data_IF_593441882030
#
_entry.id   IF_593441882030
#
_cell.length_a   1.000
_cell.length_b   1.000
_cell.length_c   1.000
_cell.angle_alpha   90.00
_cell.angle_beta   90.00
_cell.angle_gamma   90.00
#
_symmetry.space_group_name_H-M   'P 1'
#
loop_
_entity.id
_entity.type
_entity.pdbx_description
1 polymer ?
#
# COMPACT_ATOMS: atom_id res chain seq x y z
N UNK A 1 37.87 6.71 -50.57
CA UNK A 1 36.67 6.59 -49.80
C UNK A 1 36.44 6.31 -48.78
N UNK A 2 35.52 6.52 -47.64
CA UNK A 2 35.83 5.90 -46.27
C UNK A 2 35.45 5.00 -45.67
N UNK A 3 36.18 3.99 -44.95
CA UNK A 3 35.73 2.93 -44.41
C UNK A 3 35.38 3.46 -42.97
N UNK A 4 33.99 3.22 -42.48
CA UNK A 4 33.78 3.55 -41.26
C UNK A 4 32.74 1.84 -41.13
N UNK A 5 33.55 1.40 -40.12
CA UNK A 5 32.44 -0.11 -39.74
C UNK A 5 31.90 0.37 -37.97
N UNK A 6 31.09 1.14 -37.77
CA UNK A 6 30.02 1.17 -36.13
C UNK A 6 29.96 0.23 -35.81
N UNK A 7 30.83 -0.46 -34.60
CA UNK A 7 30.20 -0.93 -33.77
C UNK A 7 29.11 -0.95 -32.96
N UNK A 8 27.96 -1.46 -33.17
CA UNK A 8 27.02 -0.72 -32.17
C UNK A 8 27.36 -1.78 -30.79
N UNK A 9 28.09 -1.20 -29.99
CA UNK A 9 28.37 -2.10 -28.58
C UNK A 9 26.94 -1.21 -27.47
N UNK A 10 26.03 -3.11 -27.54
CA UNK A 10 24.43 -3.03 -27.01
C UNK A 10 25.03 -3.15 -25.79
N UNK A 11 25.03 -2.15 -24.78
CA UNK A 11 25.12 -1.83 -23.29
C UNK A 11 24.66 -2.28 -23.06
N UNK A 12 24.39 -3.46 -22.51
CA UNK A 12 23.04 -3.99 -21.51
C UNK A 12 23.37 -3.55 -19.87
N UNK A 13 23.09 -2.76 -19.46
CA UNK A 13 22.90 -2.60 -18.32
C UNK A 13 22.47 -3.24 -17.35
N UNK A 14 22.47 -4.50 -16.85
CA UNK A 14 22.10 -5.33 -16.36
C UNK A 14 21.25 -4.14 -14.86
N UNK A 15 20.15 -3.54 -15.08
CA UNK A 15 19.08 -2.95 -13.82
C UNK A 15 19.00 -4.39 -12.92
N UNK A 16 20.23 -4.23 -11.31
CA UNK A 16 20.20 -5.46 -10.87
C UNK A 16 18.88 -4.69 -9.75
N UNK A 17 17.14 -4.85 -10.12
CA UNK A 17 16.95 -4.29 -8.95
C UNK A 17 17.11 -5.44 -7.85
N UNK A 18 17.77 -5.63 -7.63
CA UNK A 18 17.68 -6.46 -6.19
C UNK A 18 17.27 -5.19 -4.93
N UNK A 19 16.26 -5.77 -4.03
CA UNK A 19 15.96 -5.36 -3.10
C UNK A 19 17.10 -4.85 -1.72
N UNK A 20 17.46 -3.85 -1.99
CA UNK A 20 18.61 -3.34 -1.36
C UNK A 20 18.50 -2.80 0.21
N UNK A 21 19.02 -3.65 0.58
CA UNK A 21 18.93 -3.46 2.21
C UNK A 21 20.47 -2.00 2.33
N UNK A 22 19.83 -0.93 3.24
CA UNK A 22 20.55 0.22 3.41
C UNK A 22 20.66 0.04 4.54
N UNK A 23 22.43 0.88 5.24
CA UNK A 23 22.10 0.94 6.71
C UNK A 23 22.21 2.51 6.94
N UNK A 24 21.13 3.06 7.46
CA UNK A 24 20.80 4.26 8.02
C UNK A 24 21.23 4.78 9.35
N UNK A 25 22.45 5.83 9.56
CA UNK A 25 22.75 5.94 10.91
C UNK A 25 21.82 7.19 11.39
N UNK A 26 21.78 6.86 12.76
CA UNK A 26 20.70 7.82 13.51
C UNK A 26 21.36 7.98 15.04
N UNK A 27 21.38 9.48 15.59
CA UNK A 27 21.74 9.19 16.57
C UNK A 27 20.41 10.09 17.25
N UNK A 28 20.03 9.12 18.00
CA UNK A 28 18.90 9.46 19.27
C UNK A 28 18.82 9.27 20.92
N UNK A 29 17.87 9.83 21.82
CA UNK A 29 18.27 10.36 23.17
C UNK A 29 17.41 9.22 23.67
N UNK A 30 17.46 8.85 24.85
CA UNK A 30 16.26 8.12 25.93
C UNK A 30 16.60 8.42 27.36
N UNK A 31 15.45 8.01 28.28
CA UNK A 31 15.72 8.46 29.73
C UNK A 31 14.94 6.80 30.29
N UNK A 32 15.47 6.85 31.39
CA UNK A 32 15.22 5.58 32.40
C UNK A 32 15.23 5.95 33.55
N UNK A 33 15.01 4.43 34.78
CA UNK A 33 15.58 4.25 36.10
C UNK A 33 17.18 4.11 36.06
N UNK A 34 17.44 3.15 35.13
CA UNK A 34 18.78 2.56 35.09
C UNK A 34 20.00 3.36 34.03
N UNK A 35 20.57 3.39 33.62
CA UNK A 35 21.68 3.52 32.59
C UNK A 35 21.08 2.74 31.35
N UNK A 36 21.28 1.45 31.68
CA UNK A 36 20.74 0.25 30.82
C UNK A 36 19.38 0.71 30.06
N UNK A 37 18.21 0.68 30.75
CA UNK A 37 17.29 1.70 30.44
C UNK A 37 17.34 2.66 29.37
N UNK A 38 18.14 3.43 29.97
CA UNK A 38 18.41 4.88 28.84
C UNK A 38 18.99 4.70 27.79
N UNK A 39 19.47 3.70 27.98
CA UNK A 39 20.39 3.60 26.14
C UNK A 39 19.28 2.35 25.71
N UNK A 40 18.62 1.60 26.51
CA UNK A 40 17.39 1.02 25.21
C UNK A 40 16.61 1.76 24.65
N UNK A 41 15.97 3.18 25.71
CA UNK A 41 14.89 3.60 25.20
C UNK A 41 15.68 4.43 23.91
N UNK A 42 16.63 4.95 24.08
CA UNK A 42 17.37 5.66 22.73
C UNK A 42 17.40 5.11 21.57
N UNK A 43 17.83 3.50 21.92
CA UNK A 43 18.07 2.76 20.88
C UNK A 43 16.42 2.40 19.80
N UNK A 44 15.60 2.24 20.85
CA UNK A 44 14.24 2.28 20.36
C UNK A 44 13.39 3.11 19.59
N UNK A 45 13.81 4.21 19.95
CA UNK A 45 13.82 5.75 19.59
C UNK A 45 14.72 5.97 17.86
N UNK A 46 15.68 5.42 18.50
CA UNK A 46 16.81 5.57 16.76
C UNK A 46 15.77 4.80 15.46
N UNK A 47 15.60 3.32 16.40
CA UNK A 47 15.01 2.49 15.61
C UNK A 47 13.86 2.39 14.46
N UNK A 48 12.92 3.38 16.00
CA UNK A 48 11.51 3.73 15.49
C UNK A 48 11.74 5.39 14.28
N UNK A 49 12.59 5.38 14.63
CA UNK A 49 12.57 7.07 13.37
C UNK A 49 13.00 6.13 12.25
N UNK A 50 13.56 5.27 12.03
CA UNK A 50 13.93 4.73 11.05
C UNK A 50 13.29 4.09 10.24
N UNK A 51 12.49 3.05 10.87
CA UNK A 51 11.55 2.11 10.16
C UNK A 51 9.83 2.12 11.02
N UNK A 52 9.51 3.47 11.30
CA UNK A 52 7.94 3.60 11.17
C UNK A 52 7.25 2.94 12.65
N UNK A 53 7.89 1.94 13.15
CA UNK A 53 6.96 1.34 13.82
C UNK A 53 6.53 1.90 15.14
N UNK A 54 5.13 1.94 15.79
CA UNK A 54 4.17 2.14 16.84
C UNK A 54 4.71 0.82 18.28
N UNK A 55 5.20 0.67 19.17
CA UNK A 55 5.56 0.04 20.43
C UNK A 55 4.69 0.04 21.31
N UNK A 56 4.11 -0.96 21.82
CA UNK A 56 3.19 -0.65 23.51
C UNK A 56 4.78 -2.11 24.13
N UNK A 57 5.34 -0.89 24.89
CA UNK A 57 6.62 -1.54 25.63
C UNK A 57 6.06 -3.25 26.54
N UNK A 58 6.28 -4.42 26.35
CA UNK A 58 6.38 -5.44 27.41
C UNK A 58 7.74 -5.48 27.92
N UNK A 59 8.46 -5.64 28.96
CA UNK A 59 9.61 -5.79 29.53
C UNK A 59 9.73 -7.18 30.10
N UNK A 60 9.88 -8.70 29.06
CA UNK A 60 10.63 -9.72 29.67
C UNK A 60 12.41 -9.88 30.52
N UNK A 61 12.25 -10.00 31.14
CA UNK A 61 13.61 -9.99 32.27
C UNK A 61 14.15 -11.54 31.84
N UNK A 62 15.37 -11.37 31.37
CA UNK A 62 16.67 -12.48 31.22
C UNK A 62 17.67 -11.91 31.53
N UNK A 63 18.39 -12.34 32.31
CA UNK A 63 19.68 -12.53 33.00
C UNK A 63 21.05 -13.09 32.52
N UNK A 64 22.22 -12.37 33.14
CA UNK A 64 23.40 -12.64 32.12
C UNK A 64 23.94 -11.83 31.43
N UNK A 65 24.60 -11.08 31.18
CA UNK A 65 25.78 -10.67 29.86
C UNK A 65 27.09 -10.22 30.89
N UNK A 66 28.15 -11.17 30.01
CA UNK A 66 29.44 -10.72 30.72
C UNK A 66 29.89 -9.63 29.71
N UNK A 67 29.66 -8.35 30.44
CA UNK A 67 30.77 -7.48 30.15
C UNK A 67 32.41 -7.13 29.52
N UNK A 68 32.82 -7.24 28.91
CA UNK A 68 34.51 -7.18 29.08
C UNK A 68 35.03 -5.55 28.55
N UNK A 69 35.61 -4.90 30.09
CA UNK A 69 35.60 -3.47 29.63
C UNK A 69 37.23 -3.29 29.79
N UNK A 70 37.08 -1.80 28.38
CA UNK A 70 38.44 -1.28 27.99
C UNK A 70 38.69 -0.43 27.90
N UNK A 71 39.40 0.43 28.37
CA UNK A 71 39.61 2.08 28.41
C UNK A 71 38.96 2.57 27.03
N UNK A 72 38.38 3.33 27.79
CA UNK A 72 37.60 4.69 27.24
C UNK A 72 36.78 4.78 25.54
N UNK A 73 36.49 3.45 25.10
CA UNK A 73 35.51 3.84 23.96
C UNK A 73 34.63 2.36 23.99
N UNK A 74 33.63 2.43 23.61
CA UNK A 74 32.31 1.09 23.61
C UNK A 74 32.21 1.49 22.25
N UNK A 75 32.75 -0.01 21.48
CA UNK A 75 32.97 -0.44 20.18
C UNK A 75 32.50 -1.91 19.80
N UNK A 76 30.97 -1.88 19.45
CA UNK A 76 31.00 -3.74 19.21
C UNK A 76 31.05 -4.16 18.17
N UNK A 77 31.40 -5.45 17.88
CA UNK A 77 31.81 -5.82 16.18
C UNK A 77 31.68 -6.93 15.95
N UNK A 78 30.60 -8.30 16.06
CA UNK A 78 30.19 -9.58 16.69
C UNK A 78 29.08 -9.56 16.14
N UNK A 79 29.01 -10.78 15.54
CA UNK A 79 27.79 -11.65 15.28
C UNK A 79 26.78 -11.95 16.64
N UNK A 80 26.00 -12.25 16.74
CA UNK A 80 25.21 -12.77 17.83
C UNK A 80 24.92 -11.34 18.97
N UNK A 81 23.82 -10.59 18.69
CA UNK A 81 23.44 -9.56 20.08
C UNK A 81 23.13 -10.02 21.20
N UNK A 82 23.22 -9.00 21.96
CA UNK A 82 22.99 -9.25 23.56
C UNK A 82 21.26 -9.52 23.17
N UNK A 83 21.13 -10.71 23.81
CA UNK A 83 19.02 -10.78 24.32
C UNK A 83 19.45 -9.94 25.44
N UNK A 84 19.36 -8.31 25.17
CA UNK A 84 18.38 -7.64 25.98
C UNK A 84 17.02 -7.83 25.38
N UNK A 85 16.10 -8.27 25.44
CA UNK A 85 14.47 -8.92 25.39
C UNK A 85 13.77 -7.47 25.23
N UNK A 86 14.23 -6.21 24.40
CA UNK A 86 13.31 -5.77 24.59
C UNK A 86 11.95 -6.18 23.19
N UNK A 87 11.31 -6.78 23.49
CA UNK A 87 10.71 -7.25 22.61
C UNK A 87 9.87 -6.73 21.85
N UNK A 88 10.40 -6.29 20.97
CA UNK A 88 9.91 -4.97 20.16
C UNK A 88 10.22 -5.14 18.72
N UNK A 89 9.51 -5.37 17.52
CA UNK A 89 9.22 -5.95 16.75
C UNK A 89 10.84 -4.98 15.59
N UNK A 90 10.86 -3.54 16.35
CA UNK A 90 11.16 -2.56 15.65
C UNK A 90 13.21 -2.37 16.10
N UNK A 91 13.35 -3.34 17.72
CA UNK A 91 14.82 -3.02 17.73
C UNK A 91 15.65 -4.45 16.96
N UNK A 92 14.92 -5.28 16.70
CA UNK A 92 15.65 -5.93 15.48
C UNK A 92 16.75 -5.68 14.80
N UNK A 93 15.98 -4.26 14.14
CA UNK A 93 16.60 -3.70 12.70
C UNK A 93 18.37 -3.09 13.60
N UNK A 94 18.74 -3.21 14.44
CA UNK A 94 20.10 -2.49 14.49
C UNK A 94 20.91 -3.37 14.04
N UNK A 95 21.84 -2.85 13.39
CA UNK A 95 23.36 -3.38 12.70
C UNK A 95 24.67 -3.34 14.23
N UNK A 96 24.68 -1.98 14.76
CA UNK A 96 25.64 -1.73 15.59
C UNK A 96 24.95 -0.88 16.26
N UNK A 97 26.01 -0.05 17.63
CA UNK A 97 25.86 0.90 17.75
C UNK A 97 27.00 1.27 18.92
N UNK A 98 26.89 2.86 19.04
CA UNK A 98 27.61 3.57 20.00
C UNK A 98 26.85 4.43 20.80
N UNK A 99 27.37 4.42 22.11
CA UNK A 99 26.81 5.26 23.41
C UNK A 99 27.79 6.29 23.59
N UNK A 100 27.49 7.58 23.11
CA UNK A 100 27.88 8.88 23.09
C UNK A 100 28.20 9.64 24.30
N UNK A 101 27.02 8.93 25.30
CA UNK A 101 26.56 9.76 26.64
C UNK A 101 25.91 9.23 27.23
N UNK A 102 26.39 8.81 29.00
CA UNK A 102 25.17 8.93 29.37
C UNK A 102 25.56 9.34 30.62
N UNK A 103 23.79 10.19 31.50
CA UNK A 103 24.19 11.24 32.37
C UNK A 103 23.14 10.88 33.15
N UNK A 104 23.21 11.56 34.43
CA UNK A 104 22.07 11.11 35.84
C UNK A 104 22.46 10.32 36.89
N UNK A 105 21.86 10.97 37.47
CA UNK A 105 22.21 9.67 39.07
C UNK A 105 20.45 9.70 39.74
N UNK A 106 20.35 9.12 40.57
CA UNK A 106 18.93 8.95 41.70
C UNK A 106 18.08 8.20 40.62
N UNK A 107 18.20 7.17 39.40
CA UNK A 107 16.91 6.73 38.60
C UNK A 107 16.33 7.85 37.88
N UNK A 108 17.20 8.37 37.53
CA UNK A 108 16.85 9.36 36.15
C UNK A 108 18.24 9.30 35.55
N UNK A 109 18.54 8.48 34.40
CA UNK A 109 19.19 8.70 33.80
C UNK A 109 18.72 9.09 32.11
N UNK A 110 19.80 9.86 31.39
CA UNK A 110 19.76 9.70 30.31
C UNK A 110 20.87 9.23 29.32
N UNK A 111 20.59 8.78 28.48
CA UNK A 111 21.69 8.37 27.39
C UNK A 111 21.47 8.91 26.14
N UNK A 112 22.63 8.84 24.98
CA UNK A 112 22.33 9.36 23.67
C UNK A 112 23.35 8.31 22.86
N UNK A 113 22.96 7.70 22.01
CA UNK A 113 23.31 6.66 21.23
C UNK A 113 23.67 7.00 20.08
N UNK A 114 24.48 6.73 18.96
CA UNK A 114 24.53 6.69 17.18
C UNK A 114 24.19 5.35 17.06
N UNK A 115 23.43 4.57 15.91
CA UNK A 115 22.55 3.86 15.85
C UNK A 115 22.97 3.65 13.92
N UNK A 116 23.45 2.39 14.01
CA UNK A 116 23.44 2.47 12.64
C UNK A 116 21.96 1.10 12.34
N UNK A 117 21.07 1.40 11.42
CA UNK A 117 20.20 0.18 11.20
C UNK A 117 19.63 0.40 10.15
N UNK A 118 19.46 -1.10 9.84
CA UNK A 118 19.35 -1.83 8.66
C UNK A 118 17.70 -1.15 8.13
N UNK A 119 17.56 -0.81 6.77
CA UNK A 119 16.48 -0.11 6.71
C UNK A 119 16.45 -1.27 5.08
N UNK A 120 15.16 -1.59 5.11
CA UNK A 120 14.56 -2.32 3.57
C UNK A 120 14.55 -0.95 2.67
N UNK A 121 14.54 -1.92 1.35
CA UNK A 121 14.10 -1.31 0.41
C UNK A 121 13.10 -2.01 -0.05
N UNK A 122 12.14 -2.05 -0.46
CA UNK A 122 11.09 -2.87 -1.37
C UNK A 122 11.50 -2.43 -2.74
N UNK A 123 11.43 -3.16 -3.76
CA UNK A 123 12.18 -3.76 -5.46
C UNK A 123 10.66 -3.24 -6.28
N UNK A 124 9.30 -3.13 -5.00
CA UNK A 124 7.97 -2.91 -5.67
C UNK A 124 8.13 -1.03 -5.78
N UNK A 125 8.14 -0.68 -7.18
CA UNK A 125 8.33 0.46 -7.65
C UNK A 125 7.29 1.09 -7.23
N UNK A 126 6.62 1.53 -5.95
CA UNK A 126 4.85 2.20 -6.13
C UNK A 126 4.98 2.90 -4.57
N UNK A 127 6.13 3.58 -3.84
CA UNK A 127 6.11 4.47 -2.93
C UNK A 127 6.02 5.81 -3.19
N UNK A 128 5.69 5.97 -4.30
CA UNK A 128 4.59 7.32 -5.12
C UNK A 128 3.01 7.34 -4.72
N UNK A 129 2.91 5.95 -4.93
CA UNK A 129 1.27 6.10 -5.30
C UNK A 129 0.88 5.74 -3.86
N UNK A 130 -0.86 6.18 -3.72
CA UNK A 130 -1.63 5.54 -2.74
C UNK A 130 -2.01 4.52 -2.62
N UNK A 131 -1.52 3.79 -1.47
CA UNK A 131 -1.57 2.25 -0.82
C UNK A 131 -3.15 2.05 -0.98
N UNK A 132 -3.98 1.15 -1.83
CA UNK A 132 -5.40 0.47 -1.33
C UNK A 132 -5.48 -0.83 -1.58
N UNK A 133 -6.11 -1.12 -0.43
CA UNK A 133 -6.42 -2.75 -0.49
C UNK A 133 -7.77 -3.03 -0.60
N UNK A 134 -8.35 -4.15 -1.80
CA UNK A 134 -9.70 -4.89 -2.55
C UNK A 134 -9.88 -5.78 -1.31
N UNK A 135 -11.19 -5.50 -0.77
CA UNK A 135 -11.87 -6.79 -0.70
C UNK A 135 -12.96 -7.32 -1.30
N UNK A 136 -13.13 -8.28 -1.15
CA UNK A 136 -14.45 -9.26 -1.84
C UNK A 136 -15.34 -8.54 -1.30
N UNK A 137 -16.23 -8.22 -2.39
CA UNK A 137 -17.59 -7.78 -2.51
C UNK A 137 -18.47 -8.68 -1.90
N UNK A 138 -19.57 -7.87 -0.96
CA UNK A 138 -20.70 -8.58 -0.63
C UNK A 138 -21.31 -8.99 -1.17
N UNK A 139 -22.33 -9.75 -1.40
CA UNK A 139 -23.37 -10.67 -1.83
C UNK A 139 -24.47 -10.88 -1.36
N UNK A 140 -25.75 -10.99 -2.14
CA UNK A 140 -27.20 -10.98 -1.38
C UNK A 140 -27.39 -12.27 -2.11
N UNK A 141 -27.19 -13.68 -1.52
CA UNK A 141 -27.12 -14.68 -2.06
C UNK A 141 -28.72 -15.06 -2.73
N UNK A 142 -29.88 -14.82 -1.96
CA UNK A 142 -31.16 -14.71 -2.40
C UNK A 142 -31.52 -14.06 -3.86
N UNK A 143 -30.43 -13.54 -4.13
CA UNK A 143 -30.50 -12.39 -5.69
C UNK A 143 -29.60 -12.82 -6.40
N UNK A 144 -29.01 -13.66 -6.35
CA UNK A 144 -27.90 -14.38 -7.14
C UNK A 144 -28.31 -15.25 -7.67
N UNK A 145 -28.49 -14.87 -9.47
CA UNK A 145 -28.76 -16.35 -10.75
C UNK A 145 -28.24 -15.58 -11.58
N UNK A 146 -27.17 -15.78 -11.79
CA UNK A 146 -26.57 -15.83 -12.77
C UNK A 146 -26.91 -17.23 -13.74
N UNK A 147 -26.99 -16.85 -15.07
CA UNK A 147 -26.93 -18.41 -16.08
C UNK A 147 -25.63 -19.40 -16.02
N UNK A 148 -24.30 -18.35 -15.84
CA UNK A 148 -23.06 -19.29 -15.38
C UNK A 148 -23.21 -20.62 -14.01
N UNK A 149 -24.34 -20.99 -13.52
CA UNK A 149 -24.84 -21.26 -12.16
C UNK A 149 -23.49 -21.16 -11.01
N UNK A 150 -22.60 -20.38 -11.32
CA UNK A 150 -21.43 -19.94 -10.36
C UNK A 150 -21.70 -19.80 -9.22
N UNK A 151 -20.91 -20.19 -8.38
CA UNK A 151 -21.18 -19.84 -6.53
C UNK A 151 -20.78 -18.58 -6.51
N UNK A 152 -22.11 -17.72 -5.78
CA UNK A 152 -21.97 -16.04 -5.64
C UNK A 152 -20.94 -15.39 -4.74
N UNK A 153 -20.11 -16.60 -3.74
CA UNK A 153 -18.92 -16.00 -3.68
C UNK A 153 -17.75 -16.29 -4.23
N UNK A 154 -17.66 -17.51 -5.08
CA UNK A 154 -16.99 -17.67 -5.83
C UNK A 154 -16.35 -15.99 -7.06
N UNK A 155 -17.86 -16.26 -7.35
CA UNK A 155 -17.83 -14.59 -8.36
C UNK A 155 -17.00 -13.27 -7.68
N UNK A 156 -17.75 -13.27 -6.84
CA UNK A 156 -16.98 -11.99 -5.80
C UNK A 156 -15.69 -12.18 -5.46
N UNK A 157 -14.92 -13.02 -5.28
CA UNK A 157 -13.11 -13.33 -5.07
C UNK A 157 -12.77 -13.46 -6.69
N UNK A 158 -13.43 -14.08 -7.64
CA UNK A 158 -13.22 -13.38 -8.78
C UNK A 158 -12.92 -12.36 -9.43
N UNK A 159 -14.34 -11.45 -9.01
CA UNK A 159 -13.82 -10.04 -9.58
C UNK A 159 -13.43 -8.84 -8.41
N UNK A 160 -12.77 -9.83 -7.27
CA UNK A 160 -11.58 -8.64 -6.27
C UNK A 160 -10.56 -9.19 -6.79
N UNK A 161 -10.28 -10.20 -7.55
CA UNK A 161 -8.99 -10.75 -7.65
C UNK A 161 -8.57 -9.96 -9.03
N UNK A 162 -9.92 -9.70 -9.74
CA UNK A 162 -9.80 -8.79 -11.29
C UNK A 162 -9.10 -8.03 -11.28
N UNK A 163 -10.30 -6.54 -10.14
CA UNK A 163 -10.30 -5.58 -10.17
C UNK A 163 -8.77 -5.67 -9.23
N UNK A 164 -8.05 -6.38 -8.41
CA UNK A 164 -6.58 -5.96 -7.91
C UNK A 164 -5.78 -5.81 -8.91
N UNK A 165 -5.97 -6.86 -10.01
CA UNK A 165 -4.91 -7.19 -11.13
C UNK A 165 -5.24 -6.42 -12.12
N UNK A 166 -6.19 -5.43 -12.64
CA UNK A 166 -6.44 -4.24 -13.10
C UNK A 166 -5.43 -3.02 -12.67
N UNK A 167 -6.17 -2.93 -11.24
CA UNK A 167 -5.32 -1.62 -10.18
C UNK A 167 -3.99 -2.05 -10.46
N UNK A 168 -3.01 -2.94 -10.09
CA UNK A 168 -1.79 -2.91 -10.12
C UNK A 168 -1.44 -2.81 -12.07
N UNK A 169 -2.10 -3.01 -12.77
CA UNK A 169 -1.66 -2.75 -13.90
C UNK A 169 -2.15 -1.04 -14.87
N UNK A 170 -2.70 -0.58 -13.44
CA UNK A 170 -2.80 0.69 -13.95
C UNK A 170 -2.24 1.50 -13.87
N UNK A 171 -0.91 1.29 -12.86
CA UNK A 171 0.37 1.75 -11.98
C UNK A 171 -0.38 3.38 -11.43
N UNK A 172 -1.41 3.46 -11.28
CA UNK A 172 -1.63 4.65 -10.53
C UNK A 172 -2.22 4.65 -8.99
N UNK A 173 -2.09 3.59 -8.51
CA UNK A 173 -2.19 3.00 -7.05
C UNK A 173 -1.51 1.55 -6.37
N UNK A 174 -0.89 1.76 -5.45
CA UNK A 174 -0.09 0.35 -4.61
C UNK A 174 -1.20 -0.21 -4.23
N UNK A 175 -1.43 -1.62 -4.87
CA UNK A 175 -2.34 -2.65 -4.60
C UNK A 175 -1.58 -3.75 -3.24
N UNK A 176 -2.23 -3.52 -2.00
CA UNK A 176 -1.57 -4.35 -0.83
C UNK A 176 -2.87 -5.03 -0.95
N UNK A 177 -1.83 -6.61 -0.73
CA UNK A 177 -3.24 -7.78 -1.17
C UNK A 177 -3.69 -8.46 0.30
N UNK A 178 -5.20 -8.69 0.19
CA UNK A 178 -5.33 -9.18 1.58
C UNK A 178 -5.81 -11.19 1.41
N UNK A 179 -5.46 -11.62 0.10
CA UNK A 179 -5.81 -13.13 -0.17
C UNK A 179 -4.55 -14.21 0.77
N UNK A 180 -3.86 -13.70 1.16
CA UNK A 180 -2.62 -14.63 1.63
C UNK A 180 -2.36 -14.44 3.06
N UNK A 181 -3.23 -13.52 3.68
CA UNK A 181 -2.45 -12.94 4.87
C UNK A 181 -1.98 -14.11 5.68
N UNK A 182 -2.49 -15.08 6.06
CA UNK A 182 -2.26 -16.57 6.61
C UNK A 182 -0.60 -16.74 6.28
N UNK A 183 -0.45 -16.90 5.07
CA UNK A 183 0.75 -17.50 4.44
C UNK A 183 2.08 -16.37 4.28
N UNK A 184 1.65 -15.42 4.59
CA UNK A 184 2.42 -14.10 4.95
C UNK A 184 3.10 -13.93 6.31
N UNK A 185 2.00 -14.23 6.98
CA UNK A 185 2.06 -14.38 8.63
C UNK A 185 2.89 -15.48 9.13
N UNK A 186 2.93 -16.81 8.07
CA UNK A 186 3.81 -17.52 8.48
C UNK A 186 5.16 -17.55 7.89
N UNK A 187 5.26 -16.73 6.85
CA UNK A 187 6.24 -16.93 6.22
C UNK A 187 7.43 -15.65 6.76
N UNK A 188 6.42 -14.69 7.13
CA UNK A 188 6.95 -13.69 8.54
C UNK A 188 7.62 -14.34 9.69
N UNK A 189 6.96 -14.99 10.11
CA UNK A 189 7.79 -15.87 11.04
C UNK A 189 8.59 -16.45 11.40
N UNK A 190 8.71 -17.39 9.67
CA UNK A 190 10.03 -17.76 9.43
C UNK A 190 10.90 -17.09 9.65
N UNK A 191 10.83 -15.70 8.39
CA UNK A 191 12.00 -14.62 8.70
C UNK A 191 12.74 -14.01 9.96
N UNK A 192 11.55 -14.26 11.06
CA UNK A 192 11.91 -13.31 12.27
C UNK A 192 12.63 -14.49 12.95
N UNK A 193 12.65 -15.83 12.65
CA UNK A 193 13.31 -16.88 13.28
C UNK A 193 14.92 -16.86 13.93
N UNK A 194 15.51 -16.33 13.01
CA UNK A 194 16.73 -15.84 13.22
C UNK A 194 17.44 -14.69 13.95
N UNK A 195 16.45 -13.92 14.08
CA UNK A 195 16.50 -12.29 14.13
C UNK A 195 17.38 -11.60 13.83
N UNK A 196 17.98 -11.84 12.77
CA UNK A 196 18.94 -11.23 12.08
C UNK A 196 18.90 -9.66 11.90
N UNK A 197 19.33 -8.66 11.57
CA UNK A 197 19.21 -7.44 11.75
C UNK A 197 18.60 -6.75 10.55
N UNK A 198 18.68 -7.55 8.95
CA UNK A 198 18.46 -7.58 7.93
C UNK A 198 16.77 -8.05 7.64
N UNK A 199 16.71 -9.11 8.27
CA UNK A 199 15.47 -9.90 8.18
C UNK A 199 14.36 -9.09 9.45
N UNK A 200 14.48 -8.64 10.26
CA UNK A 200 14.15 -7.47 10.84
C UNK A 200 13.59 -6.26 10.53
N UNK A 201 14.38 -5.62 10.11
CA UNK A 201 14.65 -4.66 8.77
C UNK A 201 13.07 -4.53 7.63
N UNK A 202 13.34 -6.00 6.95
CA UNK A 202 11.85 -6.10 5.98
C UNK A 202 11.06 -6.53 6.95
N UNK A 203 10.63 -6.97 7.93
CA UNK A 203 9.46 -7.20 8.63
C UNK A 203 8.91 -5.82 8.89
N UNK A 204 9.47 -5.04 9.64
CA UNK A 204 9.33 -3.56 10.20
C UNK A 204 9.14 -2.81 8.99
N UNK A 205 8.90 -3.15 7.92
CA UNK A 205 8.51 -2.36 6.51
C UNK A 205 6.94 -2.81 5.97
N UNK A 206 6.20 -3.71 6.53
CA UNK A 206 5.04 -4.21 6.68
C UNK A 206 4.51 -3.13 6.00
N UNK A 207 3.88 -2.67 5.07
CA UNK A 207 2.83 -1.42 4.88
C UNK A 207 1.46 -2.00 4.98
N UNK A 208 0.22 -1.11 5.77
CA UNK A 208 -1.05 -1.18 5.40
C UNK A 208 -1.41 -0.26 4.19
N UNK A 209 -2.79 -0.28 4.11
CA UNK A 209 -3.26 0.50 3.11
C UNK A 209 -3.78 1.27 3.56
N UNK A 210 -3.57 2.36 3.10
CA UNK A 210 -4.20 4.29 3.22
C UNK A 210 -5.64 4.11 2.82
N UNK A 211 -6.72 3.68 2.02
CA UNK A 211 -7.76 3.45 1.28
C UNK A 211 -8.16 2.01 1.42
N UNK A 212 -9.71 1.01 1.78
CA UNK A 212 -9.86 0.31 1.32
C UNK A 212 -10.97 0.10 0.43
N UNK A 213 -11.09 -0.64 -1.15
CA UNK A 213 -12.22 -0.58 -1.75
C UNK A 213 -13.14 -1.69 -1.51
N UNK A 214 -14.31 -1.59 -1.22
CA UNK A 214 -15.62 -2.40 -0.65
C UNK A 214 -16.96 -2.12 -1.47
N UNK A 215 -17.51 -3.14 -1.18
CA UNK A 215 -18.47 -3.69 -2.14
C UNK A 215 -19.90 -4.40 -2.01
N UNK A 216 -20.82 -3.90 -2.20
CA UNK A 216 -21.87 -5.11 -2.34
C UNK A 216 -22.88 -5.08 -3.54
N UNK A 217 -23.16 -6.14 -3.91
CA UNK A 217 -23.52 -6.58 -4.91
C UNK A 217 -25.38 -6.85 -4.45
N UNK A 218 -26.21 -6.41 -4.76
CA UNK A 218 -27.60 -6.36 -4.14
C UNK A 218 -28.56 -7.51 -4.77
N UNK A 219 -28.17 -7.42 -6.39
CA UNK A 219 -28.00 -8.26 -7.44
C UNK A 219 -27.24 -8.73 -8.27
N UNK A 220 -27.48 -10.08 -9.16
CA UNK A 220 -26.90 -10.24 -10.21
C UNK A 220 -27.97 -11.58 -11.08
N UNK A 221 -28.42 -11.08 -11.65
CA UNK A 221 -29.18 -11.65 -12.74
C UNK A 221 -29.02 -11.93 -14.24
N UNK A 222 -29.39 -13.47 -14.82
CA UNK A 222 -29.30 -12.96 -15.71
C UNK A 222 -30.58 -12.94 -16.69
N UNK A 223 -31.11 -12.06 -17.67
CA UNK A 223 -32.50 -11.62 -18.25
C UNK A 223 -31.88 -12.07 -20.05
N UNK A 224 -32.83 -12.70 -20.66
CA UNK A 224 -33.36 -12.52 -21.57
C UNK A 224 -33.45 -11.51 -22.30
N UNK A 225 -32.69 -11.07 -23.39
CA UNK A 225 -33.07 -10.35 -24.33
C UNK A 225 -34.57 -11.05 -25.09
N UNK A 226 -34.87 -9.28 -25.49
CA UNK A 226 -36.13 -9.93 -26.74
C UNK A 226 -35.99 -10.42 -27.83
N UNK A 227 -35.91 -11.28 -28.78
CA UNK A 227 -36.17 -12.21 -30.04
C UNK A 227 -36.85 -11.08 -30.97
N UNK A 228 -36.61 -11.05 -31.93
CA UNK A 228 -37.29 -10.57 -33.19
C UNK A 228 -36.96 -11.47 -34.29
N UNK A 229 -38.42 -11.74 -34.83
CA UNK A 229 -37.88 -13.25 -35.96
C UNK A 229 -36.94 -13.57 -36.28
N UNK A 230 -37.13 -15.20 -35.55
CA UNK A 230 -36.02 -16.02 -35.90
C UNK A 230 -34.41 -15.88 -35.35
N UNK A 231 -34.65 -14.88 -34.63
CA UNK A 231 -33.11 -14.89 -33.89
C UNK A 231 -33.12 -15.42 -32.43
N UNK A 232 -31.98 -15.97 -31.72
CA UNK A 232 -31.63 -16.59 -30.60
C UNK A 232 -31.72 -15.10 -29.91
N UNK A 233 -32.50 -15.44 -28.49
CA UNK A 233 -32.39 -14.25 -27.37
C UNK A 233 -30.97 -14.13 -26.86
N UNK A 234 -30.58 -12.88 -26.72
CA UNK A 234 -29.53 -12.90 -26.32
C UNK A 234 -29.57 -12.37 -24.87
N UNK A 235 -28.83 -13.66 -23.87
CA UNK A 235 -28.45 -13.51 -22.57
C UNK A 235 -28.06 -12.44 -22.38
N UNK A 236 -28.17 -11.50 -21.19
CA UNK A 236 -27.58 -10.61 -21.07
C UNK A 236 -27.56 -10.35 -18.93
N UNK A 237 -26.10 -10.27 -18.49
CA UNK A 237 -26.19 -10.52 -16.68
C UNK A 237 -26.40 -9.26 -16.67
N UNK A 238 -27.52 -8.85 -15.45
CA UNK A 238 -27.47 -7.62 -15.23
C UNK A 238 -27.04 -7.25 -13.48
N UNK A 239 -26.01 -6.43 -12.92
CA UNK A 239 -25.66 -6.72 -11.75
C UNK A 239 -25.65 -5.41 -10.99
N UNK A 240 -26.51 -5.08 -10.01
CA UNK A 240 -26.29 -4.40 -8.97
C UNK A 240 -25.71 -3.84 -8.45
N UNK A 241 -25.07 -2.98 -7.70
CA UNK A 241 -23.92 -2.73 -6.78
C UNK A 241 -24.09 -1.43 -6.76
N UNK A 242 -23.27 -1.00 -5.22
CA UNK A 242 -22.72 -0.11 -4.72
C UNK A 242 -20.89 -0.38 -3.90
N UNK A 243 -20.32 0.64 -4.32
CA UNK A 243 -18.88 0.60 -3.88
C UNK A 243 -18.63 1.62 -3.26
N UNK A 244 -17.36 1.67 -2.45
CA UNK A 244 -17.22 2.46 -1.67
C UNK A 244 -15.66 2.79 -1.60
N UNK A 245 -14.98 3.65 -2.15
CA UNK A 245 -13.49 3.81 -1.34
C UNK A 245 -13.17 4.42 0.19
N UNK A 246 -12.58 4.08 1.20
CA UNK A 246 -12.94 4.68 2.28
C UNK A 246 -11.17 4.37 2.86
N UNK A 247 -11.34 6.25 3.31
CA UNK A 247 -9.87 6.22 3.84
C UNK A 247 -9.86 5.61 5.30
N UNK A 248 -8.44 4.58 5.44
CA UNK A 248 -8.67 3.47 6.70
C UNK A 248 -8.71 4.33 8.00
N UNK A 249 -7.66 5.56 8.02
CA UNK A 249 -7.94 6.20 9.24
C UNK A 249 -8.81 6.74 9.70
N UNK A 250 -9.37 7.66 9.26
CA UNK A 250 -10.94 8.25 9.46
C UNK A 250 -11.77 7.71 9.10
N UNK A 251 -12.20 6.82 8.17
CA UNK A 251 -13.40 6.37 7.86
C UNK A 251 -14.03 6.94 6.98
N UNK A 252 -13.34 8.43 6.18
CA UNK A 252 -14.45 9.31 5.18
C UNK A 252 -14.42 8.47 3.81
N UNK A 253 -15.22 8.55 3.54
CA UNK A 253 -15.24 8.12 1.99
C UNK A 253 -15.02 9.13 1.13
N UNK A 254 -14.08 8.33 0.21
CA UNK A 254 -13.24 9.15 -0.65
C UNK A 254 -13.55 9.08 -1.88
N UNK A 255 -14.34 7.90 -2.33
CA UNK A 255 -14.92 7.61 -3.56
C UNK A 255 -15.93 7.03 -3.49
N UNK A 256 -17.22 6.93 -4.36
CA UNK A 256 -18.27 5.93 -4.50
C UNK A 256 -18.99 5.82 -5.55
N UNK A 257 -19.99 4.54 -5.79
CA UNK A 257 -20.39 4.84 -6.97
C UNK A 257 -21.93 3.56 -6.74
N UNK A 258 -22.37 3.47 -7.72
CA UNK A 258 -23.37 2.51 -8.44
C UNK A 258 -23.37 2.14 -9.28
N UNK A 259 -23.44 0.77 -10.08
CA UNK A 259 -23.47 0.44 -10.97
C UNK A 259 -24.70 -0.23 -11.24
N UNK A 260 -25.55 0.13 -11.98
CA UNK A 260 -27.30 -0.21 -12.36
C UNK A 260 -27.15 -0.87 -13.89
N UNK A 261 -26.62 -1.45 -14.79
CA UNK A 261 -26.81 -2.10 -16.41
C UNK A 261 -27.05 -3.69 -16.46
N UNK A 262 -27.57 -4.16 -17.42
CA UNK A 262 -27.38 -4.89 -18.45
C UNK A 262 -26.08 -4.70 -18.82
N UNK A 263 -25.38 -5.79 -18.06
CA UNK A 263 -23.74 -5.58 -19.16
C UNK A 263 -24.00 -6.29 -20.59
N UNK A 264 -23.82 -5.57 -21.20
CA UNK A 264 -23.43 -5.89 -23.01
C UNK A 264 -22.26 -6.45 -23.09
N UNK A 265 -21.97 -7.63 -23.44
CA UNK A 265 -20.74 -8.39 -24.07
C UNK A 265 -20.87 -7.74 -25.02
N UNK A 266 -19.69 -7.00 -25.25
CA UNK A 266 -19.30 -6.14 -26.40
C UNK A 266 -19.09 -7.23 -27.84
N UNK A 267 -20.09 -7.34 -28.68
CA UNK A 267 -20.10 -8.42 -29.73
C UNK A 267 -19.49 -7.38 -31.05
N UNK A 268 -18.65 -6.20 -30.81
CA UNK A 268 -17.91 -5.11 -31.52
C UNK A 268 -16.08 -5.60 -31.72
N UNK A 269 -16.34 -6.83 -30.60
CA UNK A 269 -14.16 -7.00 -31.14
C UNK A 269 -14.11 -8.48 -31.40
N UNK A 270 -15.20 -8.95 -32.08
CA UNK A 270 -15.03 -10.28 -32.61
C UNK A 270 -13.83 -10.84 -33.57
N UNK A 271 -12.96 -9.93 -33.86
CA UNK A 271 -11.79 -10.29 -34.51
C UNK A 271 -10.64 -10.42 -34.63
N UNK A 272 -10.27 -10.09 -33.11
CA UNK A 272 -8.74 -10.41 -32.84
C UNK A 272 -8.85 -11.33 -31.14
N UNK A 273 -9.94 -11.92 -30.44
CA UNK A 273 -9.84 -12.46 -29.09
C UNK A 273 -10.78 -14.02 -29.66
N UNK A 274 -9.95 -14.68 -29.38
CA UNK A 274 -10.50 -16.43 -29.01
C UNK A 274 -11.65 -16.57 -27.93
N UNK A 275 -12.09 -15.55 -27.03
CA UNK A 275 -12.72 -15.73 -26.01
C UNK A 275 -13.52 -14.35 -26.01
N UNK A 276 -15.00 -14.33 -25.70
CA UNK A 276 -15.29 -13.03 -25.12
C UNK A 276 -15.27 -12.70 -23.93
N UNK A 277 -15.33 -11.46 -23.14
CA UNK A 277 -14.34 -11.49 -21.61
C UNK A 277 -15.72 -11.78 -21.38
N UNK A 278 -15.38 -12.38 -19.31
CA UNK A 278 -16.25 -12.75 -18.68
C UNK A 278 -17.11 -11.65 -18.40
N UNK A 279 -18.81 -12.11 -17.52
CA UNK A 279 -19.11 -11.16 -16.75
C UNK A 279 -18.42 -10.16 -15.60
N UNK A 280 -17.54 -11.05 -15.10
CA UNK A 280 -16.89 -10.56 -13.54
C UNK A 280 -15.50 -9.77 -14.41
N UNK A 281 -15.27 -9.86 -15.24
CA UNK A 281 -14.22 -9.15 -16.24
C UNK A 281 -15.14 -7.57 -16.73
N UNK A 282 -15.38 -7.98 -17.71
CA UNK A 282 -16.34 -6.65 -17.55
C UNK A 282 -17.13 -6.03 -16.85
N UNK A 283 -17.03 -6.14 -15.91
CA UNK A 283 -18.03 -5.95 -14.05
C UNK A 283 -16.37 -5.37 -13.42
N UNK A 284 -15.36 -6.67 -13.02
CA UNK A 284 -14.32 -5.48 -12.80
C UNK A 284 -13.53 -4.35 -13.73
N UNK A 285 -13.58 -4.49 -14.75
CA UNK A 285 -13.10 -3.30 -15.55
C UNK A 285 -13.96 -1.52 -15.58
N UNK A 286 -15.30 -1.85 -15.20
CA UNK A 286 -16.13 -1.01 -14.76
C UNK A 286 -15.58 -0.78 -13.38
N UNK A 287 -15.85 -1.18 -12.43
CA UNK A 287 -15.51 -0.74 -11.12
C UNK A 287 -13.88 0.05 -10.98
N UNK A 288 -13.25 -0.52 -11.49
CA UNK A 288 -11.34 -0.15 -11.44
C UNK A 288 -11.62 1.21 -12.49
N UNK A 289 -12.26 1.67 -13.63
CA UNK A 289 -11.91 2.68 -14.30
C UNK A 289 -13.08 3.83 -13.41
N UNK A 290 -14.18 3.75 -12.77
CA UNK A 290 -15.12 4.33 -11.76
C UNK A 290 -14.65 4.51 -10.68
N UNK A 291 -13.38 4.11 -9.66
CA UNK A 291 -12.57 4.04 -9.24
C UNK A 291 -11.88 5.22 -9.33
N UNK A 292 -11.10 5.09 -10.06
CA UNK A 292 -9.90 5.92 -10.41
C UNK A 292 -10.76 7.04 -10.90
N UNK A 293 -11.40 7.32 -11.67
CA UNK A 293 -12.15 8.69 -11.84
C UNK A 293 -12.97 9.03 -10.40
N UNK A 294 -12.87 8.72 -9.89
CA UNK A 294 -13.86 8.70 -8.62
C UNK A 294 -12.55 9.45 -7.13
N UNK A 295 -11.48 9.00 -7.58
CA UNK A 295 -10.19 9.62 -7.11
C UNK A 295 -9.36 10.25 -7.59
N UNK A 296 -10.46 11.15 -8.49
CA UNK A 296 -9.68 11.91 -9.33
C UNK A 296 -8.32 11.43 -10.41
N UNK A 297 -7.92 10.11 -9.80
CA UNK A 297 -6.46 9.35 -10.43
C UNK A 297 -6.52 8.71 -12.12
N UNK A 298 -6.63 10.33 -13.35
CA UNK A 298 -7.34 9.65 -14.18
C UNK A 298 -5.79 8.65 -14.82
N UNK A 299 -6.83 7.41 -15.53
CA UNK A 299 -5.54 6.36 -16.69
C UNK A 299 -5.24 7.47 -17.44
N UNK A 300 -3.75 6.73 -17.70
CA UNK A 300 -2.71 7.19 -18.84
C UNK A 300 -3.20 6.25 -19.86
N UNK A 301 -4.61 6.39 -20.43
CA UNK A 301 -4.42 5.73 -21.72
C UNK A 301 -4.17 6.59 -22.80
N UNK A 302 -3.39 6.13 -23.80
CA UNK A 302 -2.90 6.82 -24.83
C UNK A 302 -3.43 7.85 -25.35
N UNK A 303 -3.86 8.83 -25.74
CA UNK A 303 -4.49 9.96 -26.27
C UNK A 303 -4.52 9.45 -27.92
N UNK A 304 -5.75 9.05 -28.40
CA UNK A 304 -5.87 9.16 -30.01
C UNK A 304 -7.07 10.74 -30.42
N UNK A 305 -6.30 11.55 -30.80
CA UNK A 305 -6.93 13.04 -30.94
C UNK A 305 -7.77 12.48 -31.79
N UNK A 306 -9.11 12.53 -31.37
CA UNK A 306 -10.29 13.25 -32.52
C UNK A 306 -12.29 12.33 -31.84
N UNK A 307 -12.32 13.95 -30.86
CA UNK A 307 -13.51 14.18 -31.36
C UNK A 307 -14.26 15.20 -30.10
N UNK A 308 -14.14 16.53 -30.55
CA UNK A 308 -15.57 17.67 -30.40
C UNK A 308 -15.58 18.01 -28.73
N UNK A 309 -14.78 19.19 -29.10
CA UNK A 309 -14.95 20.50 -28.18
C UNK A 309 -16.09 20.57 -27.43
N UNK A 310 -16.59 20.25 -25.98
CA UNK A 310 -17.56 20.99 -25.59
C UNK A 310 -16.68 21.79 -24.47
N UNK A 311 -16.35 23.27 -24.82
CA UNK A 311 -15.91 24.21 -23.75
C UNK A 311 -17.07 24.98 -23.15
N UNK A 312 -17.34 24.24 -22.15
CA UNK A 312 -17.81 25.07 -20.64
C UNK A 312 -16.96 25.73 -20.56
N UNK A 313 -16.47 27.15 -20.91
CA UNK A 313 -16.05 28.44 -20.59
C UNK A 313 -16.60 28.50 -19.13
N UNK A 314 -15.10 28.07 -18.00
CA UNK A 314 -15.46 28.97 -16.80
C UNK A 314 -14.05 29.63 -16.45
N UNK A 315 -13.95 30.76 -17.19
CA UNK A 315 -12.65 31.85 -16.29
C UNK A 315 -13.08 31.66 -14.84
N UNK A 316 -11.94 31.94 -13.94
CA UNK A 316 -11.91 32.18 -12.74
C UNK A 316 -12.84 33.62 -12.51
N UNK A 317 -13.50 33.96 -11.27
CA UNK A 317 -14.11 35.10 -11.07
C UNK A 317 -12.69 36.08 -10.69
N UNK A 318 -12.79 36.83 -11.50
CA UNK A 318 -11.17 38.47 -10.63
C UNK A 318 -12.60 38.60 -9.37
N UNK A 319 -11.47 38.70 -9.13
CA UNK A 319 -11.23 39.99 -7.35
C UNK A 319 -12.62 40.98 -7.20
N UNK A 320 -12.96 41.54 -8.12
CA UNK A 320 -13.69 42.68 -8.37
C UNK A 320 -15.19 42.08 -8.36
N UNK A 321 -15.54 41.21 -8.36
CA UNK A 321 -16.81 41.29 -8.79
C UNK A 321 -18.14 40.40 -6.87
N UNK A 322 -16.83 40.51 -6.02
CA UNK A 322 -17.37 40.14 -4.49
C UNK A 322 -17.67 41.32 -4.05
N UNK A 323 -19.29 40.98 -3.58
CA UNK A 323 -20.03 41.98 -2.70
C UNK A 323 -19.55 42.08 -1.39
N UNK A 324 -18.88 43.68 -1.22
CA UNK A 324 -18.16 44.04 0.11
C UNK A 324 -18.90 43.37 0.96
N UNK A 325 -18.30 42.06 2.08
CA UNK A 325 -18.14 41.51 3.17
C UNK A 325 -17.86 42.57 4.69
N UNK A 326 -19.26 42.81 4.90
CA UNK A 326 -19.21 43.63 5.85
C UNK A 326 -18.49 42.96 7.41
N UNK A 327 -17.39 43.06 7.42
CA UNK A 327 -16.48 42.89 8.85
C UNK A 327 -14.97 43.95 8.91
N UNK A 328 -15.22 44.49 8.43
CA UNK A 328 -14.11 45.75 8.24
C UNK A 328 -14.56 47.09 9.78
N UNK A 329 -14.33 46.58 10.83
CA UNK A 329 -14.17 47.30 11.93
C UNK A 329 -12.80 47.02 12.63
N UNK A 330 -12.49 48.18 13.07
CA UNK A 330 -11.10 47.49 13.86
C UNK A 330 -11.42 47.81 15.22
N UNK A 331 -10.75 46.44 15.88
CA UNK A 331 -11.16 46.65 17.67
C UNK A 331 -9.96 47.91 18.05
N UNK A 332 -10.50 48.62 19.07
CA UNK A 332 -9.67 49.97 19.58
C UNK A 332 -9.24 48.72 21.10
N UNK A 333 -8.09 48.58 20.97
CA UNK A 333 -7.48 48.41 22.35
C UNK A 333 -7.75 49.37 23.67
#
# INVERSE_FOLDING_TARGET
MRTIFCAVLLSVTATSSFAALQEVMKEASGSGPTQQQAIAEALLTAAQSVNGTKVSPQVGMAEEVNMVMTNQHWSYQGKSSPVFSVQTESSGAINRFQVLSVSGSGKNYKARVRAYIAKYQSSVADQHLRRIAVFPFQVVESKFNLASEENPYEFVQEVADLIGTQMVNSKQLSLVSRDYVDEMATENAFLAWDGAPAEMARLAQKVGADYILVGRINEARTVQGQSFYGAVSAERDAIKLNWRVIEVNTGKIAAAGSIKQPLQTNIGNLVTQDTPPSSAEIFADQVVNDVLRGLSLRPNFSQNPDSFDNQVNSSPLSDADLPSGSSEKPIHW
#
